data_IF_788031742181
#
_entry.id   IF_788031742181
#
_cell.length_a   1.000
_cell.length_b   1.000
_cell.length_c   1.000
_cell.angle_alpha   90.00
_cell.angle_beta   90.00
_cell.angle_gamma   90.00
#
_symmetry.space_group_name_H-M   'P 1'
#
loop_
_entity.id
_entity.type
_entity.pdbx_description
1 polymer ?
#
# COMPACT_ATOMS: atom_id res chain seq x y z
N UNK A 1 3.67 -10.55 -20.44
CA UNK A 1 2.22 -10.99 -20.25
C UNK A 1 1.50 -9.58 -21.03
N UNK A 2 0.34 -10.03 -21.45
CA UNK A 2 -0.68 -8.78 -21.81
C UNK A 2 -1.99 -8.43 -20.37
N UNK A 3 -2.37 -7.40 -20.60
CA UNK A 3 -3.95 -7.08 -19.64
C UNK A 3 -4.66 -8.32 -20.00
N UNK A 4 -4.66 -8.36 -21.67
CA UNK A 4 -6.37 -10.11 -21.69
C UNK A 4 -5.48 -11.26 -21.18
N UNK A 5 -4.00 -11.28 -21.25
CA UNK A 5 -3.85 -12.98 -20.34
C UNK A 5 -4.09 -12.81 -19.39
N UNK A 6 -3.72 -11.86 -18.21
CA UNK A 6 -3.92 -11.59 -17.26
C UNK A 6 -5.27 -11.70 -16.67
N UNK A 7 -6.24 -11.13 -17.83
CA UNK A 7 -7.54 -11.66 -17.24
C UNK A 7 -8.15 -12.79 -17.07
N UNK A 8 -7.69 -13.38 -18.60
CA UNK A 8 -7.99 -14.76 -18.17
C UNK A 8 -7.55 -15.96 -17.35
N UNK A 9 -6.27 -15.20 -16.71
CA UNK A 9 -6.75 -16.17 -16.05
C UNK A 9 -7.19 -16.89 -14.90
N UNK A 10 -6.79 -18.24 -14.13
CA UNK A 10 -7.57 -18.47 -12.63
C UNK A 10 -7.17 -17.67 -11.26
N UNK A 11 -8.34 -17.07 -10.36
CA UNK A 11 -8.16 -15.95 -9.36
C UNK A 11 -6.67 -16.64 -8.66
N UNK A 12 -6.05 -17.76 -8.39
CA UNK A 12 -5.11 -18.30 -7.70
C UNK A 12 -3.83 -17.75 -8.10
N UNK A 13 -3.87 -17.68 -9.62
CA UNK A 13 -2.89 -17.33 -10.73
C UNK A 13 -2.52 -15.93 -10.30
N UNK A 14 -3.76 -15.48 -10.83
CA UNK A 14 -3.55 -13.60 -10.59
C UNK A 14 -3.09 -13.45 -9.59
N UNK A 15 -3.44 -14.22 -8.04
CA UNK A 15 -2.79 -13.27 -6.76
C UNK A 15 -1.23 -14.04 -6.94
N UNK A 16 -0.89 -15.46 -7.15
CA UNK A 16 1.04 -15.36 -7.42
C UNK A 16 1.35 -14.82 -8.36
N UNK A 17 0.80 -14.07 -9.14
CA UNK A 17 1.25 -13.09 -10.03
C UNK A 17 1.49 -11.60 -9.15
N UNK A 18 0.54 -11.20 -8.66
CA UNK A 18 0.73 -9.73 -7.84
C UNK A 18 1.48 -10.21 -6.99
N UNK A 19 1.43 -11.41 -6.20
CA UNK A 19 2.86 -11.46 -4.99
C UNK A 19 4.00 -11.45 -5.10
N UNK A 20 4.04 -12.08 -6.60
CA UNK A 20 5.50 -11.78 -6.81
C UNK A 20 5.78 -10.50 -7.41
N UNK A 21 5.10 -9.48 -8.14
CA UNK A 21 5.12 -8.15 -8.86
C UNK A 21 5.32 -7.04 -7.27
N UNK A 22 4.29 -7.74 -6.13
CA UNK A 22 4.80 -6.74 -5.00
C UNK A 22 6.03 -7.09 -4.18
N UNK A 23 6.77 -8.31 -4.43
CA UNK A 23 7.87 -8.98 -4.02
C UNK A 23 8.77 -8.31 -4.71
N UNK A 24 8.73 -8.05 -6.33
CA UNK A 24 9.98 -7.42 -6.87
C UNK A 24 9.55 -5.68 -6.43
N UNK A 25 8.83 -5.52 -6.53
CA UNK A 25 8.51 -3.75 -6.56
C UNK A 25 9.05 -3.40 -4.96
N UNK A 26 9.26 -4.58 -3.85
CA UNK A 26 10.01 -3.84 -2.59
C UNK A 26 11.56 -3.72 -2.41
N UNK A 27 11.72 -4.40 -3.88
CA UNK A 27 13.31 -3.89 -3.85
C UNK A 27 13.93 -2.70 -5.02
N UNK A 28 12.60 -2.23 -5.82
CA UNK A 28 12.77 -1.12 -6.54
C UNK A 28 11.81 -0.04 -5.79
N UNK A 29 11.49 -0.04 -4.46
CA UNK A 29 10.39 1.06 -4.04
C UNK A 29 10.89 2.51 -4.52
N UNK A 30 12.39 2.44 -4.20
CA UNK A 30 12.85 3.92 -4.68
C UNK A 30 13.20 4.89 -6.37
N UNK A 31 12.96 3.79 -6.90
CA UNK A 31 12.63 4.23 -8.56
C UNK A 31 10.95 4.50 -8.98
N UNK A 32 10.10 4.15 -7.66
CA UNK A 32 8.92 4.39 -7.81
C UNK A 32 8.68 5.82 -8.06
N UNK A 33 7.83 6.16 -9.15
CA UNK A 33 7.81 7.87 -9.07
C UNK A 33 6.79 7.96 -8.38
N UNK A 34 6.87 8.52 -7.16
CA UNK A 34 5.92 8.93 -6.08
C UNK A 34 5.39 10.35 -6.20
N UNK A 35 3.93 10.27 -6.95
CA UNK A 35 3.57 11.69 -7.00
C UNK A 35 3.92 13.00 -5.81
N UNK A 36 3.65 13.99 -5.80
CA UNK A 36 3.96 15.23 -5.83
C UNK A 36 2.61 15.23 -4.41
N UNK A 37 1.08 14.73 -5.06
CA UNK A 37 0.33 14.98 -4.32
C UNK A 37 0.62 13.59 -2.97
N UNK A 38 0.74 12.69 -3.17
CA UNK A 38 1.05 12.07 -2.17
C UNK A 38 2.21 11.75 -0.95
N UNK A 39 3.05 12.71 -1.63
CA UNK A 39 4.10 13.19 -0.37
C UNK A 39 3.57 14.12 0.05
N UNK A 40 2.47 15.25 -0.44
CA UNK A 40 1.80 16.29 0.76
C UNK A 40 1.64 16.08 1.14
N UNK A 41 0.45 15.34 0.89
CA UNK A 41 -1.02 13.85 1.85
C UNK A 41 0.27 13.50 3.14
N UNK A 42 1.09 12.99 3.15
CA UNK A 42 1.70 12.69 3.96
C UNK A 42 2.59 13.49 4.92
N UNK A 43 2.99 14.55 4.10
CA UNK A 43 3.40 15.58 5.06
C UNK A 43 2.54 16.25 6.23
N UNK A 44 1.22 16.54 5.34
CA UNK A 44 -0.01 17.01 6.24
C UNK A 44 -0.15 16.04 7.41
N UNK A 45 -0.29 14.82 6.99
CA UNK A 45 -0.73 13.71 8.11
C UNK A 45 0.10 13.92 9.19
N UNK A 46 1.39 14.03 8.73
CA UNK A 46 2.62 13.90 9.94
C UNK A 46 2.21 15.34 10.58
N UNK A 47 2.02 16.54 10.17
CA UNK A 47 1.82 17.26 11.01
C UNK A 47 0.67 17.53 12.19
N UNK A 48 -0.46 17.08 11.57
CA UNK A 48 -1.55 16.74 12.47
C UNK A 48 -0.74 16.01 13.26
N UNK A 49 -0.39 15.06 13.38
CA UNK A 49 0.35 14.26 14.55
C UNK A 49 1.35 15.49 15.40
N UNK A 50 1.92 15.87 14.70
CA UNK A 50 2.78 16.48 15.45
C UNK A 50 2.34 17.83 16.52
N UNK A 51 1.18 18.41 15.86
CA UNK A 51 -0.45 19.16 16.21
C UNK A 51 -1.00 18.65 17.34
N UNK A 52 -0.65 16.98 17.44
CA UNK A 52 -1.77 16.82 18.71
C UNK A 52 -3.19 16.57 17.63
N UNK A 53 -3.47 16.52 16.56
CA UNK A 53 -4.82 16.51 16.00
C UNK A 53 -5.19 14.82 15.89
N UNK A 54 -4.29 14.48 15.69
CA UNK A 54 -3.97 13.05 15.18
C UNK A 54 -3.23 12.10 16.15
N UNK A 55 -3.64 10.83 16.06
CA UNK A 55 -2.83 9.47 17.00
C UNK A 55 -1.87 8.94 16.08
N UNK A 56 -0.95 8.73 15.53
CA UNK A 56 0.32 7.30 15.00
C UNK A 56 -0.79 6.48 16.09
N UNK A 57 -0.68 5.53 15.62
CA UNK A 57 -1.20 3.79 15.85
C UNK A 57 -0.27 2.91 14.82
N UNK A 58 -0.38 2.14 15.92
CA UNK A 58 1.10 0.66 15.74
C UNK A 58 0.20 -0.13 14.72
N UNK A 59 0.66 -0.98 13.69
CA UNK A 59 -0.24 -1.56 12.80
C UNK A 59 -0.38 -2.78 13.34
N UNK A 60 0.14 -3.45 14.16
CA UNK A 60 0.22 -4.60 14.69
C UNK A 60 -0.64 -4.55 16.34
N UNK A 61 -0.52 -3.18 16.29
CA UNK A 61 -1.91 -3.14 17.65
C UNK A 61 -3.01 -2.73 17.15
N UNK A 62 -2.98 -2.64 15.80
CA UNK A 62 -4.82 -2.01 15.51
C UNK A 62 -5.22 -3.13 14.53
N UNK A 63 -4.55 -3.75 13.90
CA UNK A 63 -4.75 -4.68 12.52
C UNK A 63 -5.85 -5.55 12.83
N UNK A 64 -5.96 -6.00 14.12
CA UNK A 64 -7.31 -6.97 14.57
C UNK A 64 -8.44 -6.68 14.89
N UNK A 65 -8.48 -4.83 15.41
CA UNK A 65 -9.67 -4.44 15.23
C UNK A 65 -10.43 -4.00 13.95
N UNK A 66 -9.78 -4.35 12.88
CA UNK A 66 -10.48 -3.59 11.77
C UNK A 66 -11.60 -4.64 11.21
N UNK A 67 -12.52 -4.05 10.67
CA UNK A 67 -13.36 -5.16 10.30
C UNK A 67 -14.69 -5.92 11.59
N UNK A 68 -14.39 -5.66 12.97
CA UNK A 68 -15.27 -5.83 13.85
C UNK A 68 -15.93 -4.28 14.87
N UNK A 69 -16.16 -3.95 13.73
CA UNK A 69 -17.51 -2.85 13.93
C UNK A 69 -19.05 -3.05 13.68
#
# INVERSE_FOLDING_TARGET
MTVQEIRSLPPGEKVRIMSAIWEDMRDHYEEAPISQEVIDLLKERQARVDRGEARLLDWDKVKLAIGRG
#
